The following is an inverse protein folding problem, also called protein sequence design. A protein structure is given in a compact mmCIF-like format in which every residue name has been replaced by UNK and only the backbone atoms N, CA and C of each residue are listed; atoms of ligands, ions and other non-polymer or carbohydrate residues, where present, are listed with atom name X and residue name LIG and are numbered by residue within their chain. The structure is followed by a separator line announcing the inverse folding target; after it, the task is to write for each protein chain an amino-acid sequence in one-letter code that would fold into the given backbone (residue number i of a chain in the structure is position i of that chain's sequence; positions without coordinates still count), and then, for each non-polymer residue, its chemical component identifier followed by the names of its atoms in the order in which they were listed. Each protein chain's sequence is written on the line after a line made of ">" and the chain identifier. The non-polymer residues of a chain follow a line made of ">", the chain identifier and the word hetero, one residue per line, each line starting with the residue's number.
data_IF_056369431950
#
_entry.id   IF_056369431950
#
_cell.length_a   1.000
_cell.length_b   1.000
_cell.length_c   1.000
_cell.angle_alpha   90.00
_cell.angle_beta   90.00
_cell.angle_gamma   90.00
#
_symmetry.space_group_name_H-M   'P 1'
#
loop_
_entity.id
_entity.type
_entity.pdbx_description
1 polymer ?
#
# COMPACT_ATOMS: atom_id res chain seq x y z
N UNK A 1 -0.42 -25.11 -19.12
CA UNK A 1 -1.57 -25.18 -18.73
C UNK A 1 -1.79 -24.56 -17.20
N UNK A 2 -0.87 -25.12 -16.40
CA UNK A 2 -1.28 -24.18 -15.15
C UNK A 2 -0.94 -22.92 -14.53
N UNK A 3 0.35 -22.39 -15.93
CA UNK A 3 0.76 -20.96 -16.23
C UNK A 3 -0.19 -20.30 -16.83
N UNK A 4 -0.91 -20.99 -17.40
CA UNK A 4 -2.20 -19.99 -18.14
C UNK A 4 -3.07 -19.38 -16.95
N UNK A 5 -3.59 -20.59 -16.04
CA UNK A 5 -4.55 -20.24 -14.80
C UNK A 5 -4.14 -19.69 -14.15
N UNK A 6 -2.51 -19.91 -13.73
CA UNK A 6 -1.71 -19.17 -12.45
C UNK A 6 -1.65 -17.23 -12.86
N UNK A 7 -1.76 -16.89 -14.30
CA UNK A 7 -1.04 -15.42 -14.35
C UNK A 7 -2.45 -14.48 -14.08
N UNK A 8 -2.26 -13.72 -13.27
CA UNK A 8 -3.02 -12.59 -12.39
C UNK A 8 -3.84 -11.88 -13.29
N UNK A 9 -3.17 -11.44 -14.37
CA UNK A 9 -4.29 -10.78 -15.41
C UNK A 9 -5.08 -11.77 -16.06
N UNK A 10 -4.99 -12.66 -16.66
CA UNK A 10 -6.11 -13.83 -16.73
C UNK A 10 -7.04 -13.75 -15.84
N UNK A 11 -6.85 -14.16 -14.79
CA UNK A 11 -7.62 -14.43 -13.53
C UNK A 11 -8.55 -13.21 -12.86
N UNK A 12 -7.77 -12.00 -12.97
CA UNK A 12 -8.98 -10.86 -13.07
C UNK A 12 -9.56 -10.36 -14.05
N UNK A 13 -9.49 -10.47 -15.16
CA UNK A 13 -9.95 -10.72 -16.90
C UNK A 13 -11.17 -11.52 -15.86
N UNK A 14 -10.75 -12.93 -15.91
CA UNK A 14 -12.16 -13.51 -16.06
C UNK A 14 -13.22 -13.22 -14.73
N UNK A 15 -12.44 -13.07 -13.46
CA UNK A 15 -13.45 -12.19 -12.30
C UNK A 15 -14.31 -11.18 -12.97
N UNK A 16 -13.14 -10.58 -13.96
CA UNK A 16 -14.49 -8.91 -14.35
C UNK A 16 -15.47 -9.69 -14.95
N UNK A 17 -15.46 -10.63 -16.27
CA UNK A 17 -15.96 -10.82 -16.77
C UNK A 17 -17.77 -11.66 -15.91
N UNK A 18 -16.84 -12.79 -14.95
CA UNK A 18 -17.95 -13.31 -13.89
C UNK A 18 -18.63 -12.45 -13.21
N UNK A 19 -17.82 -11.13 -12.70
CA UNK A 19 -18.69 -10.29 -11.84
C UNK A 19 -19.65 -9.29 -12.69
N UNK A 20 -19.30 -8.91 -13.89
CA UNK A 20 -20.32 -8.57 -15.07
C UNK A 20 -21.14 -9.20 -15.49
N UNK A 21 -21.20 -10.94 -15.85
CA UNK A 21 -21.90 -11.79 -16.04
C UNK A 21 -23.03 -12.21 -14.99
N UNK A 22 -22.90 -11.88 -13.83
CA UNK A 22 -24.09 -11.92 -12.55
C UNK A 22 -24.70 -10.80 -12.09
N UNK A 23 -23.71 -9.56 -12.47
CA UNK A 23 -25.05 -8.62 -12.09
C UNK A 23 -25.65 -8.28 -13.61
N UNK A 24 -25.43 -8.76 -14.71
CA UNK A 24 -26.41 -8.82 -15.80
C UNK A 24 -27.67 -9.52 -15.60
N UNK A 25 -27.49 -10.71 -14.60
CA UNK A 25 -28.52 -11.47 -14.09
C UNK A 25 -29.26 -11.01 -13.21
N UNK A 26 -29.44 -9.79 -12.00
CA UNK A 26 -29.79 -9.08 -11.25
C UNK A 26 -31.52 -8.94 -11.74
N UNK A 27 -32.52 -8.82 -11.49
CA UNK A 27 -33.60 -8.46 -12.17
C UNK A 27 -33.77 -6.80 -11.52
N UNK A 28 -34.09 -6.13 -12.46
CA UNK A 28 -34.15 -4.44 -12.47
C UNK A 28 -32.45 -3.90 -12.52
N UNK A 29 -31.75 -4.98 -13.23
CA UNK A 29 -30.43 -4.08 -13.77
C UNK A 29 -30.69 -3.49 -15.39
N UNK A 30 -30.40 -2.51 -15.57
CA UNK A 30 -30.44 -1.60 -16.22
C UNK A 30 -29.05 -1.44 -17.18
N UNK A 31 -28.80 -1.08 -18.59
CA UNK A 31 -27.81 -0.63 -19.14
C UNK A 31 -26.96 0.35 -18.57
N UNK A 32 -27.55 1.85 -18.09
CA UNK A 32 -27.45 2.89 -17.12
C UNK A 32 -26.62 2.68 -15.86
N UNK A 33 -27.34 1.65 -15.48
CA UNK A 33 -26.95 1.11 -13.64
C UNK A 33 -25.52 0.56 -13.84
N UNK A 34 -25.76 -0.15 -15.28
CA UNK A 34 -24.58 -1.32 -15.15
C UNK A 34 -23.37 -0.13 -15.15
N UNK A 35 -23.52 0.68 -16.07
CA UNK A 35 -22.54 1.51 -16.53
C UNK A 35 -21.54 2.38 -15.15
N UNK A 36 -23.20 2.73 -14.53
CA UNK A 36 -22.61 3.45 -13.43
C UNK A 36 -21.80 2.61 -12.29
N UNK A 37 -22.14 1.56 -12.36
CA UNK A 37 -21.46 0.36 -11.07
C UNK A 37 -20.02 0.27 -11.68
N UNK A 38 -19.65 -0.18 -12.97
CA UNK A 38 -18.55 -0.23 -13.81
C UNK A 38 -17.56 1.28 -13.71
N UNK A 39 -18.46 2.59 -14.10
CA UNK A 39 -17.58 3.61 -13.48
C UNK A 39 -17.06 4.05 -12.19
N UNK A 40 -17.58 3.80 -11.57
CA UNK A 40 -17.70 3.32 -9.90
C UNK A 40 -16.70 2.88 -9.65
N UNK A 41 -16.29 1.41 -10.31
CA UNK A 41 -15.27 0.16 -9.78
C UNK A 41 -13.94 0.88 -10.80
N UNK A 42 -14.26 1.42 -11.57
CA UNK A 42 -12.85 2.14 -12.24
C UNK A 42 -12.14 3.23 -11.94
N UNK A 43 -13.26 4.01 -11.10
CA UNK A 43 -13.02 5.22 -10.58
C UNK A 43 -12.44 4.85 -9.30
N UNK A 44 -12.68 4.01 -8.27
CA UNK A 44 -11.80 3.77 -7.19
C UNK A 44 -10.49 3.13 -7.58
N UNK A 45 -10.56 1.89 -8.60
CA UNK A 45 -8.90 1.60 -9.24
C UNK A 45 -8.29 3.06 -9.85
N UNK A 46 -8.68 4.06 -10.59
CA UNK A 46 -8.30 5.20 -11.71
C UNK A 46 -6.73 5.86 -10.38
N UNK A 47 -7.18 5.88 -8.85
CA UNK A 47 -6.80 6.81 -8.11
C UNK A 47 -5.23 6.10 -8.50
N UNK A 48 -5.07 4.72 -8.15
CA UNK A 48 -4.27 3.50 -7.74
C UNK A 48 -3.30 3.12 -8.87
N UNK A 49 -4.08 3.63 -10.40
CA UNK A 49 -2.98 3.40 -12.04
C UNK A 49 -2.37 5.17 -11.92
N UNK A 50 -2.57 6.21 -11.59
CA UNK A 50 -2.35 7.57 -12.09
C UNK A 50 -1.15 7.64 -10.93
N UNK A 51 -1.48 7.24 -9.51
CA UNK A 51 0.15 7.43 -8.28
C UNK A 51 0.66 6.07 -9.20
N UNK A 52 0.47 5.15 -9.46
CA UNK A 52 1.61 3.76 -9.91
C UNK A 52 2.12 4.29 -11.01
N UNK A 53 1.55 5.07 -12.15
CA UNK A 53 2.22 5.91 -13.30
C UNK A 53 3.39 6.94 -12.84
N UNK A 54 2.90 7.42 -11.88
CA UNK A 54 3.58 8.56 -11.07
C UNK A 54 5.07 8.00 -10.69
N UNK A 55 4.39 6.79 -10.01
CA UNK A 55 5.70 5.99 -9.40
C UNK A 55 7.05 5.64 -10.12
N UNK A 56 6.55 5.10 -11.09
CA UNK A 56 7.25 4.58 -12.25
C UNK A 56 8.19 5.78 -13.25
N UNK A 57 8.07 6.78 -13.55
CA UNK A 57 8.46 8.47 -13.66
C UNK A 57 9.30 8.84 -12.05
N UNK A 58 8.59 8.68 -11.29
CA UNK A 58 9.70 8.47 -9.70
C UNK A 58 10.52 8.11 -9.57
N UNK A 59 10.86 6.58 -10.07
CA UNK A 59 11.83 6.21 -10.34
C UNK A 59 12.69 5.44 -11.33
N UNK A 60 12.28 6.63 -12.66
CA UNK A 60 13.18 7.37 -13.40
C UNK A 60 14.16 8.24 -12.81
N UNK A 61 13.41 8.88 -12.64
CA UNK A 61 14.04 10.52 -11.80
C UNK A 61 15.27 9.59 -10.52
N UNK A 62 14.83 8.86 -9.70
CA UNK A 62 15.70 8.41 -8.84
C UNK A 62 16.82 7.53 -9.75
N UNK A 63 16.47 6.93 -10.42
CA UNK A 63 18.04 6.29 -11.30
C UNK A 63 18.87 7.53 -11.63
N UNK A 64 18.74 8.71 -12.51
CA UNK A 64 19.13 9.43 -13.06
C UNK A 64 19.58 10.76 -11.70
N UNK A 65 19.16 10.41 -10.61
CA UNK A 65 19.11 11.86 -9.66
C UNK A 65 20.87 11.74 -8.91
N UNK A 66 21.15 10.60 -9.30
CA UNK A 66 22.60 9.95 -8.66
C UNK A 66 22.32 9.79 -7.13
N UNK A 67 21.26 9.18 -6.71
CA UNK A 67 21.06 8.36 -5.71
C UNK A 67 22.14 7.88 -5.21
N UNK A 68 22.54 7.03 -5.68
CA UNK A 68 23.78 6.01 -5.40
C UNK A 68 25.15 6.70 -5.06
N UNK A 69 25.51 7.64 -5.28
CA UNK A 69 26.29 8.33 -4.63
C UNK A 69 26.59 9.33 -3.84
N UNK A 70 25.00 9.54 -3.11
CA UNK A 70 24.64 10.33 -2.29
C UNK A 70 24.51 9.10 -1.00
N UNK A 71 23.80 7.75 -1.25
CA UNK A 71 23.72 7.12 -0.64
C UNK A 71 24.80 6.28 0.53
N UNK A 72 26.29 6.19 -0.95
CA UNK A 72 27.38 5.92 -0.33
C UNK A 72 27.92 6.45 0.42
N UNK A 73 27.71 8.48 -0.04
CA UNK A 73 28.51 9.29 0.78
C UNK A 73 27.89 9.73 2.31
N UNK A 74 26.65 9.37 2.73
CA UNK A 74 25.84 9.72 3.54
C UNK A 74 25.66 8.57 5.00
N UNK A 75 27.23 7.35 4.61
CA UNK A 75 26.88 6.46 5.92
C UNK A 75 25.31 5.42 5.48
N UNK A 76 25.65 4.14 5.57
CA UNK A 76 24.78 3.23 5.55
C UNK A 76 23.86 3.63 6.40
N UNK A 77 23.76 3.95 7.72
CA UNK A 77 22.49 3.55 9.01
C UNK A 77 21.95 4.86 8.62
N UNK A 78 22.58 5.92 7.92
CA UNK A 78 21.46 7.30 8.10
C UNK A 78 20.24 7.17 6.95
N UNK A 79 21.32 6.78 5.70
CA UNK A 79 20.39 6.28 4.49
C UNK A 79 19.59 5.04 4.96
N UNK A 80 19.64 4.14 5.81
CA UNK A 80 18.94 2.58 6.13
C UNK A 80 17.59 3.72 6.80
N UNK A 81 17.98 4.55 7.94
CA UNK A 81 16.58 4.76 8.75
C UNK A 81 15.77 5.82 7.93
N UNK A 82 16.32 6.95 6.69
CA UNK A 82 15.95 7.79 5.89
C UNK A 82 14.89 7.22 5.27
N UNK A 83 15.39 6.11 4.62
CA UNK A 83 14.32 5.60 3.41
C UNK A 83 13.48 5.08 3.89
N UNK A 84 13.27 3.88 5.42
CA UNK A 84 12.72 2.99 5.97
C UNK A 84 10.95 4.12 6.68
N UNK A 85 11.86 5.23 6.92
CA UNK A 85 11.01 6.36 7.58
C UNK A 85 10.08 7.16 6.84
N UNK A 86 10.54 7.01 5.50
CA UNK A 86 10.49 8.31 4.35
C UNK A 86 9.09 7.08 3.87
N UNK A 87 9.50 6.03 3.39
CA UNK A 87 8.25 4.57 3.11
C UNK A 87 7.10 4.70 3.83
N UNK A 88 6.93 4.64 5.22
CA UNK A 88 6.68 4.23 6.74
C UNK A 88 5.49 5.45 6.54
N UNK A 89 6.22 7.14 6.38
CA UNK A 89 5.17 8.03 6.54
C UNK A 89 4.54 8.32 4.59
N UNK A 90 4.73 8.21 3.70
CA UNK A 90 4.43 8.07 2.77
C UNK A 90 3.12 6.75 2.54
N UNK A 91 3.24 5.61 3.26
CA UNK A 91 2.32 4.79 3.35
C UNK A 91 1.20 5.07 4.47
N UNK A 92 1.31 5.74 5.24
CA UNK A 92 0.42 6.32 6.71
C UNK A 92 -0.49 7.50 5.56
N UNK A 93 0.07 8.61 5.11
CA UNK A 93 -0.16 9.69 4.47
C UNK A 93 -1.13 9.11 3.34
N UNK A 94 -1.19 8.41 2.67
CA UNK A 94 -1.77 7.79 1.30
C UNK A 94 -2.80 6.83 2.32
N UNK A 95 -2.48 6.01 3.02
CA UNK A 95 -3.72 5.53 3.49
C UNK A 95 -4.47 6.26 4.64
N UNK A 96 -4.21 7.38 5.21
CA UNK A 96 -5.11 8.46 5.79
C UNK A 96 -6.02 9.42 5.39
N UNK A 97 -5.47 9.13 4.01
CA UNK A 97 -6.49 10.36 2.87
C UNK A 97 -7.56 8.82 2.30
N UNK A 98 -7.07 7.71 1.70
CA UNK A 98 -7.61 7.14 1.09
C UNK A 98 -8.33 5.52 1.68
N UNK A 99 -7.84 5.49 2.98
CA UNK A 99 -8.74 4.55 3.96
C UNK A 99 -8.35 2.97 4.06
N UNK A 100 -7.95 2.91 2.95
CA UNK A 100 -7.80 1.34 2.88
C UNK A 100 -5.98 0.60 2.79
N UNK A 101 -6.00 -0.09 3.78
CA UNK A 101 -4.67 -0.80 4.33
C UNK A 101 -4.04 -0.97 2.71
N UNK A 102 -4.86 -2.18 2.11
CA UNK A 102 -3.94 -2.98 0.65
C UNK A 102 -3.86 -1.70 -0.50
N UNK A 103 -4.73 -0.64 -0.59
CA UNK A 103 -4.35 -0.39 -2.01
C UNK A 103 -3.57 1.11 -1.63
N UNK A 104 -3.17 1.38 -0.03
CA UNK A 104 -1.68 2.17 0.36
C UNK A 104 -0.65 1.38 0.00
N UNK A 105 -0.25 0.59 0.73
CA UNK A 105 0.23 -1.01 0.30
C UNK A 105 0.93 -0.91 -1.06
N UNK A 106 -0.18 -1.33 -2.04
CA UNK A 106 -0.12 -1.57 -3.47
C UNK A 106 0.88 0.08 -3.80
N UNK A 107 0.22 0.66 -3.46
CA UNK A 107 0.28 2.11 -4.06
C UNK A 107 1.66 2.74 -3.90
N UNK A 108 2.49 2.58 -3.00
CA UNK A 108 3.59 2.69 -2.44
C UNK A 108 4.71 1.92 -2.72
N UNK A 109 3.88 0.87 -2.71
CA UNK A 109 5.05 -0.69 -2.94
C UNK A 109 5.52 -0.20 -4.32
N UNK A 110 4.44 0.26 -5.43
CA UNK A 110 4.63 0.70 -6.65
C UNK A 110 5.50 1.56 -7.18
N UNK A 111 5.67 3.01 -6.03
CA UNK A 111 6.30 4.00 -6.03
C UNK A 111 8.04 3.90 -5.98
N UNK A 112 8.02 2.66 -4.68
CA UNK A 112 9.26 1.80 -4.34
C UNK A 112 9.89 0.96 -5.10
N UNK A 113 9.26 0.15 -5.76
CA UNK A 113 9.42 -1.14 -6.79
C UNK A 113 10.65 -0.95 -7.58
N UNK A 114 11.35 0.35 -8.21
CA UNK A 114 12.46 0.31 -8.95
C UNK A 114 13.62 0.22 -7.61
N UNK A 115 13.73 1.14 -6.31
CA UNK A 115 14.48 0.39 -5.66
C UNK A 115 14.75 -0.81 -4.85
N UNK A 116 13.27 -1.49 -5.06
CA UNK A 116 13.20 -2.69 -4.20
C UNK A 116 13.81 -3.73 -5.22
N UNK A 117 14.23 -3.53 -6.19
CA UNK A 117 14.66 -4.20 -7.79
C UNK A 117 16.32 -4.12 -7.88
N UNK A 118 16.65 -3.47 -6.64
CA UNK A 118 17.85 -3.18 -7.42
C UNK A 118 18.67 -2.83 -5.67
N UNK A 119 18.77 -4.46 -4.94
CA UNK A 119 19.47 -4.68 -3.97
C UNK A 119 20.69 -3.63 -3.63
N UNK A 120 21.28 -3.24 -4.54
CA UNK A 120 22.93 -3.04 -4.55
C UNK A 120 22.88 -1.31 -4.87
N UNK A 121 21.63 -0.78 -4.66
CA UNK A 121 21.82 0.69 -4.09
C UNK A 121 21.05 0.62 -2.41
N UNK A 122 20.45 -0.66 -2.11
CA UNK A 122 19.88 -0.42 -0.30
C UNK A 122 21.28 -1.11 0.90
N UNK A 123 21.39 -0.45 1.63
CA UNK A 123 22.34 -0.98 2.59
C UNK A 123 21.72 -2.29 3.53
N UNK A 124 20.31 -2.50 3.13
CA UNK A 124 19.81 -3.78 3.78
C UNK A 124 18.64 -4.65 2.43
N UNK A 125 18.49 -6.16 2.76
CA UNK A 125 17.47 -6.36 2.17
C UNK A 125 15.89 -6.25 1.80
N UNK A 126 15.76 -5.99 0.31
CA UNK A 126 14.48 -4.93 0.39
C UNK A 126 12.89 -5.74 1.32
N UNK A 127 13.20 -6.58 2.02
CA UNK A 127 12.19 -7.22 2.75
C UNK A 127 11.77 -5.75 4.05
N UNK A 128 12.70 -5.54 4.37
CA UNK A 128 12.84 -4.71 5.55
C UNK A 128 11.97 -3.44 4.44
N UNK A 129 12.54 -2.87 3.86
CA UNK A 129 11.24 -1.32 2.67
C UNK A 129 9.91 -2.45 2.32
N UNK A 130 9.72 -3.49 2.53
CA UNK A 130 8.33 -3.65 2.42
C UNK A 130 7.63 -4.31 3.83
N UNK A 131 8.34 -4.50 4.77
CA UNK A 131 7.76 -4.40 6.16
C UNK A 131 7.45 -2.78 6.68
N UNK A 132 8.47 -1.71 6.30
CA UNK A 132 8.16 -0.81 6.29
C UNK A 132 7.02 0.38 6.04
N UNK A 133 6.52 -0.74 4.29
CA UNK A 133 5.12 -0.45 3.83
C UNK A 133 3.95 -1.09 4.44
N UNK A 134 3.87 -2.21 5.35
CA UNK A 134 3.45 -2.71 5.80
C UNK A 134 3.14 -2.28 7.23
N UNK A 135 4.19 -1.63 7.88
CA UNK A 135 3.68 -0.97 9.00
C UNK A 135 3.08 0.56 8.71
N UNK A 136 3.50 1.06 8.14
CA UNK A 136 2.91 2.56 7.01
C UNK A 136 1.70 2.44 7.29
N UNK A 137 0.96 1.19 6.71
CA UNK A 137 -0.70 0.81 6.54
C UNK A 137 -1.20 0.90 8.01
N UNK A 138 -0.74 0.73 9.19
CA UNK A 138 -1.75 0.68 10.31
C UNK A 138 -1.82 2.35 11.20
N UNK A 139 -1.00 3.01 11.08
CA UNK A 139 -1.31 4.44 11.30
C UNK A 139 -2.35 4.89 11.13
N UNK A 140 -3.29 5.54 11.87
CA UNK A 140 -4.56 6.24 11.21
C UNK A 140 -5.77 5.67 11.07
N UNK A 141 -6.36 4.81 11.89
CA UNK A 141 -7.33 4.51 11.47
C UNK A 141 -8.81 5.22 11.96
N UNK A 142 -9.47 6.21 11.17
CA UNK A 142 -9.88 6.83 11.16
C UNK A 142 -11.30 6.85 10.21
N UNK A 143 -12.37 8.08 10.14
CA UNK A 143 -13.87 7.68 9.13
C UNK A 143 -13.38 7.29 7.88
N UNK A 144 -12.29 7.74 7.03
CA UNK A 144 -12.04 7.07 5.90
C UNK A 144 -11.90 5.62 6.00
N UNK A 145 -11.70 5.18 6.37
CA UNK A 145 -11.03 3.25 6.95
C UNK A 145 -12.07 2.36 7.10
N UNK A 146 -12.70 1.42 6.32
CA UNK A 146 -13.62 0.36 6.28
C UNK A 146 -13.23 -0.36 7.30
N UNK A 147 -12.05 -1.02 7.93
CA UNK A 147 -11.65 -2.12 9.25
C UNK A 147 -12.18 -1.00 10.46
N UNK A 148 -11.90 0.31 10.40
CA UNK A 148 -12.52 1.20 11.67
C UNK A 148 -13.71 1.08 11.63
N UNK A 149 -14.85 0.91 10.67
CA UNK A 149 -16.11 0.92 11.12
C UNK A 149 -16.48 -0.59 10.95
N UNK A 150 -15.66 -1.81 10.57
CA UNK A 150 -16.45 -2.87 11.23
C UNK A 150 -16.26 -3.39 12.68
N UNK A 151 -15.40 -2.76 12.99
CA UNK A 151 -14.75 -2.52 14.41
C UNK A 151 -15.85 -2.30 15.06
N UNK A 152 -15.74 -0.90 14.63
CA UNK A 152 -16.51 0.39 15.26
C UNK A 152 -18.37 -0.62 15.55
N UNK A 153 -18.91 -0.96 14.79
CA UNK A 153 -19.77 -1.86 14.22
C UNK A 153 -20.17 -3.14 15.16
N UNK A 154 -19.35 -3.61 14.81
CA UNK A 154 -19.56 -5.55 15.40
C UNK A 154 -19.07 -4.99 16.83
N UNK A 155 -18.23 -4.37 17.35
CA UNK A 155 -18.30 -3.97 18.91
C UNK A 155 -19.27 -3.51 19.63
N UNK A 156 -20.33 -2.90 18.83
CA UNK A 156 -21.25 -2.05 19.73
C UNK A 156 -21.09 -0.75 19.94
N UNK A 157 -19.44 0.15 19.74
CA UNK A 157 -19.04 1.27 20.02
C UNK A 157 -19.44 2.28 19.20
N UNK A 158 -19.66 3.42 19.97
CA UNK A 158 -19.95 4.78 19.45
C UNK A 158 -18.64 4.86 18.63
N UNK A 159 -18.69 6.39 18.00
CA UNK A 159 -17.35 6.40 16.89
C UNK A 159 -16.06 7.39 17.71
N UNK A 160 -16.92 8.11 18.87
CA UNK A 160 -16.06 8.75 19.57
C UNK A 160 -15.13 7.39 20.18
N UNK A 161 -15.97 6.78 21.10
CA UNK A 161 -14.91 5.44 21.72
C UNK A 161 -13.91 4.32 20.62
N UNK A 162 -14.56 4.23 19.64
CA UNK A 162 -14.16 3.89 18.53
C UNK A 162 -13.00 4.48 17.90
N UNK A 163 -12.84 5.86 17.84
CA UNK A 163 -11.53 6.09 17.82
C UNK A 163 -10.81 7.11 18.75
N UNK A 164 -11.15 6.66 20.14
CA UNK A 164 -10.18 7.18 21.08
C UNK A 164 -9.37 5.50 21.30
N UNK A 165 -10.25 4.57 20.58
CA UNK A 165 -9.43 2.67 21.34
C UNK A 165 -8.52 2.02 20.58
N UNK A 166 -9.19 2.07 18.82
CA UNK A 166 -8.77 2.18 17.70
C UNK A 166 -7.77 2.75 17.13
N UNK A 167 -7.71 3.90 16.89
CA UNK A 167 -6.69 5.04 16.37
C UNK A 167 -5.43 5.01 17.52
N UNK A 168 -5.49 5.26 18.44
CA UNK A 168 -3.66 5.30 19.06
C UNK A 168 -3.76 3.53 19.25
N UNK A 169 -4.57 2.18 19.54
CA UNK A 169 -3.99 1.01 19.07
C UNK A 169 -3.27 0.69 17.92
N UNK A 170 -3.94 1.31 16.79
CA UNK A 170 -3.04 1.26 15.76
C UNK A 170 -2.02 1.76 15.25
N UNK A 171 -1.87 3.21 16.10
CA UNK A 171 -0.83 3.79 15.78
C UNK A 171 0.60 3.35 16.61
N UNK A 172 0.05 2.52 18.05
CA UNK A 172 1.41 2.11 18.52
C UNK A 172 1.74 1.04 17.43
N UNK A 173 0.76 -0.04 16.75
CA UNK A 173 1.37 -1.17 16.50
C UNK A 173 2.36 -0.45 14.67
N UNK A 174 1.27 -0.06 14.55
CA UNK A 174 2.71 0.64 13.43
C UNK A 174 4.15 1.07 13.51
N UNK A 175 3.76 1.71 14.66
CA UNK A 175 5.34 2.62 15.57
C UNK A 175 6.13 1.38 15.89
N UNK A 176 5.71 0.68 16.68
CA UNK A 176 6.34 -0.45 16.82
C UNK A 176 6.76 -1.65 16.13
N UNK A 177 6.38 -1.76 15.40
CA UNK A 177 6.63 -2.56 13.68
C UNK A 177 7.82 -1.86 13.26
N UNK A 178 7.70 -0.52 12.63
CA UNK A 178 8.83 0.34 11.95
C UNK A 178 9.69 0.08 13.16
N UNK A 179 9.78 0.42 14.60
CA UNK A 179 11.22 0.53 15.19
C UNK A 179 11.73 -0.97 15.20
N UNK A 180 10.97 -2.06 14.89
CA UNK A 180 11.26 -3.57 15.18
C UNK A 180 11.94 -3.79 13.47
N UNK A 181 11.24 -3.09 12.83
CA UNK A 181 11.77 -3.22 11.20
C UNK A 181 13.38 -2.44 11.03
N UNK A 182 13.63 -1.25 11.74
CA UNK A 182 14.60 -0.22 11.65
C UNK A 182 15.53 -1.12 12.12
N UNK A 183 15.36 -1.83 13.14
CA UNK A 183 16.22 -2.66 14.23
C UNK A 183 16.62 -3.58 13.80
N UNK A 184 15.81 -4.33 13.14
CA UNK A 184 16.07 -5.95 12.09
C UNK A 184 17.07 -5.21 10.91
N UNK A 185 16.85 -4.25 10.17
CA UNK A 185 17.40 -3.83 9.32
C UNK A 185 18.97 -3.41 9.68
N UNK A 186 19.42 -3.00 11.30
CA UNK A 186 20.47 -2.48 11.26
C UNK A 186 21.03 -3.92 12.06
N UNK A 187 20.54 -4.85 13.07
CA UNK A 187 21.34 -5.46 13.10
C UNK A 187 21.92 -6.65 12.56
N UNK A 188 20.63 -6.75 11.72
CA UNK A 188 20.44 -8.26 10.94
C UNK A 188 20.15 -7.64 9.03
N UNK A 189 20.78 -6.83 8.32
CA UNK A 189 20.69 -6.48 6.89
C UNK A 189 20.57 -7.36 6.18
N UNK A 190 21.08 -8.61 6.32
CA UNK A 190 20.61 -9.58 5.02
C UNK A 190 20.29 -9.45 3.50
N UNK A 191 21.99 -8.59 3.58
CA UNK A 191 22.68 -8.10 2.18
C UNK A 191 23.91 -9.09 2.13
#
# INVERSE_FOLDING_TARGET
>A
TVETLGDKNIALIIAALVAMGTLITRPSMTRNKMAAAISAALSSGGVIILITSAGGGFGAAIRQSGIKEVIAGTGAETATIGTLLLVFALTTLIRTAQGSSTVAMITVASIFSPLALQPELLPYHPVYLALAVGCGSKPIAWMADSGFWVICKMSGMTESEALRTITPMSIIMGTVGLVATVAGALLFPLV
#
